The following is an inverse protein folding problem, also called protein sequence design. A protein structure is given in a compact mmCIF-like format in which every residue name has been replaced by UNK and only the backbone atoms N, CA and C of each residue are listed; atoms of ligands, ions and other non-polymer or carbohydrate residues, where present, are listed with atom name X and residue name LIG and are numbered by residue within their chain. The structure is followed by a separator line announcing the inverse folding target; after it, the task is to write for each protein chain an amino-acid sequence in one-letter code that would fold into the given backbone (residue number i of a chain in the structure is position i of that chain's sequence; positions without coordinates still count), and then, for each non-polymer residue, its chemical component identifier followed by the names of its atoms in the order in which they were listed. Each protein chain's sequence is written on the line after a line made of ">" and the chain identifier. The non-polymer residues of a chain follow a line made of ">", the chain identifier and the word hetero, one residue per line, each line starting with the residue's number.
data_IF_990766129606
#
_entry.id   IF_990766129606
#
_cell.length_a   1.000
_cell.length_b   1.000
_cell.length_c   1.000
_cell.angle_alpha   90.00
_cell.angle_beta   90.00
_cell.angle_gamma   90.00
#
_symmetry.space_group_name_H-M   'P 1'
#
loop_
_entity.id
_entity.type
_entity.pdbx_description
1 polymer ?
#
# COMPACT_ATOMS: atom_id res chain seq x y z
N UNK A 1 34.52 15.39 6.82
CA UNK A 1 36.25 15.24 6.36
C UNK A 1 36.40 15.03 7.58
N UNK A 2 36.54 15.61 8.66
CA UNK A 2 36.19 14.93 10.10
C UNK A 2 35.85 13.51 10.60
N UNK A 3 34.44 13.37 10.18
CA UNK A 3 33.81 12.24 10.61
C UNK A 3 34.12 10.97 10.03
N UNK A 4 35.23 10.75 8.55
CA UNK A 4 35.48 9.85 8.01
C UNK A 4 36.60 8.91 8.43
N UNK A 5 37.35 10.35 9.11
CA UNK A 5 38.69 9.67 9.77
C UNK A 5 38.47 9.12 11.28
N UNK A 6 37.38 9.91 11.83
CA UNK A 6 37.36 8.81 13.12
C UNK A 6 36.69 7.52 13.18
N UNK A 7 36.61 7.02 12.07
CA UNK A 7 36.32 5.77 11.58
C UNK A 7 37.20 4.63 11.39
N UNK A 8 38.50 4.98 11.33
CA UNK A 8 39.64 3.79 11.14
C UNK A 8 39.77 4.09 12.33
N UNK A 9 40.30 5.16 13.27
CA UNK A 9 41.16 4.20 14.37
C UNK A 9 39.93 4.29 15.38
N UNK A 10 40.36 2.83 16.58
CA UNK A 10 39.46 1.69 16.74
C UNK A 10 39.25 2.93 18.53
N UNK A 11 39.31 3.85 18.79
CA UNK A 11 39.49 4.13 20.03
C UNK A 11 37.89 4.47 20.47
N UNK A 12 37.81 3.84 21.59
CA UNK A 12 36.27 3.75 22.05
C UNK A 12 35.01 5.70 22.77
N UNK A 13 36.61 6.37 22.91
CA UNK A 13 36.28 8.00 22.99
C UNK A 13 35.54 8.37 21.78
N UNK A 14 36.34 8.25 20.37
CA UNK A 14 35.91 8.72 19.20
C UNK A 14 34.31 8.17 18.70
N UNK A 15 34.06 7.36 18.64
CA UNK A 15 33.03 6.91 18.62
C UNK A 15 31.81 7.48 19.17
N UNK A 16 31.81 7.18 20.66
CA UNK A 16 30.84 8.40 21.59
C UNK A 16 31.09 9.75 21.34
N UNK A 17 31.94 10.73 20.76
CA UNK A 17 31.78 11.57 20.38
C UNK A 17 31.07 11.86 19.20
N UNK A 18 31.75 10.96 18.22
CA UNK A 18 30.89 10.97 16.70
C UNK A 18 29.31 10.65 16.81
N UNK A 19 29.02 10.01 17.79
CA UNK A 19 27.56 9.00 18.01
C UNK A 19 26.47 10.78 18.93
N UNK A 20 27.58 11.24 19.70
CA UNK A 20 26.64 12.70 20.38
C UNK A 20 26.91 13.36 19.01
N UNK A 21 28.06 13.87 18.74
CA UNK A 21 27.33 14.92 16.73
C UNK A 21 26.58 14.89 16.33
N UNK A 22 26.32 12.95 15.82
CA UNK A 22 25.07 12.91 15.27
C UNK A 22 23.90 13.25 16.05
N UNK A 23 23.92 13.06 16.73
CA UNK A 23 22.16 13.08 17.33
C UNK A 23 22.47 14.85 17.95
N UNK A 24 22.89 15.41 18.08
CA UNK A 24 23.08 16.62 18.11
C UNK A 24 22.86 17.38 16.83
N UNK A 25 23.36 16.69 16.05
CA UNK A 25 23.27 17.89 14.29
C UNK A 25 21.40 17.38 14.10
N UNK A 26 21.16 16.08 14.37
CA UNK A 26 19.83 16.00 14.28
C UNK A 26 18.74 16.12 15.27
N UNK A 27 19.00 16.38 15.99
CA UNK A 27 18.43 17.69 16.84
C UNK A 27 17.89 18.89 16.13
N UNK A 28 18.97 19.87 16.38
CA UNK A 28 19.44 21.19 15.12
C UNK A 28 18.68 21.49 14.17
N UNK A 29 19.29 19.77 13.58
CA UNK A 29 17.72 19.92 12.47
C UNK A 29 16.56 19.82 12.02
N UNK A 30 16.09 19.11 13.47
CA UNK A 30 15.17 18.83 13.88
C UNK A 30 14.27 20.55 14.20
N UNK A 31 15.06 20.62 15.02
CA UNK A 31 14.84 22.28 15.43
C UNK A 31 14.68 23.06 14.69
N UNK A 32 15.42 23.47 13.98
CA UNK A 32 15.44 23.86 12.54
C UNK A 32 14.37 23.80 11.96
N UNK A 33 13.85 22.46 11.49
CA UNK A 33 12.67 22.56 10.40
C UNK A 33 11.54 22.95 10.71
N UNK A 34 11.48 22.63 12.44
CA UNK A 34 10.39 22.93 13.31
C UNK A 34 10.00 24.59 13.62
N UNK A 35 10.85 25.23 13.60
CA UNK A 35 11.15 27.07 13.53
C UNK A 35 10.74 27.51 12.59
N UNK A 36 11.69 26.77 11.31
CA UNK A 36 11.10 27.11 9.98
C UNK A 36 9.64 26.76 9.41
N UNK A 37 9.08 26.05 9.93
CA UNK A 37 7.97 25.64 9.62
C UNK A 37 6.68 26.65 10.18
N UNK A 38 7.34 27.14 11.89
CA UNK A 38 6.78 27.66 12.30
C UNK A 38 6.60 29.39 11.97
N UNK A 39 7.88 29.48 11.26
CA UNK A 39 7.85 31.26 10.55
C UNK A 39 7.82 31.33 9.48
N UNK A 40 7.69 30.33 8.78
CA UNK A 40 6.80 30.06 7.30
C UNK A 40 4.95 29.95 7.34
N UNK A 41 5.15 29.35 8.32
CA UNK A 41 3.32 29.67 8.93
C UNK A 41 2.60 30.65 9.45
N UNK A 42 3.68 31.94 10.02
CA UNK A 42 3.40 32.92 10.32
C UNK A 42 4.10 33.93 9.11
N UNK A 43 4.57 34.05 8.61
CA UNK A 43 4.58 34.99 7.17
C UNK A 43 3.49 35.06 6.52
N UNK A 44 2.84 36.26 6.77
CA UNK A 44 1.77 36.88 5.81
C UNK A 44 1.99 36.93 4.28
N UNK A 45 2.91 36.68 4.00
CA UNK A 45 3.65 36.84 2.85
C UNK A 45 3.57 35.52 1.37
N UNK A 46 2.94 34.71 1.50
CA UNK A 46 2.26 33.46 0.74
C UNK A 46 0.82 33.73 0.72
N UNK A 47 -0.16 34.62 1.02
CA UNK A 47 -1.69 34.82 0.86
C UNK A 47 -2.01 35.01 -0.02
N UNK A 48 -2.79 33.86 -0.97
CA UNK A 48 -2.97 33.95 -2.19
C UNK A 48 -4.92 34.51 -2.55
N UNK A 49 -5.25 35.31 -3.26
CA UNK A 49 -6.64 35.92 -3.48
C UNK A 49 -6.93 34.85 -4.40
N UNK A 50 -7.68 33.61 -4.12
CA UNK A 50 -8.78 33.03 -4.88
C UNK A 50 -10.32 33.92 -4.97
N UNK A 51 -10.07 33.55 -6.28
CA UNK A 51 -11.99 33.39 -6.72
C UNK A 51 -12.52 32.39 -7.49
N UNK A 52 -13.61 32.28 -6.33
CA UNK A 52 -14.26 30.52 -6.56
C UNK A 52 -15.64 30.91 -7.97
N UNK A 53 -15.67 30.15 -8.94
CA UNK A 53 -16.21 30.44 -9.97
C UNK A 53 -17.56 29.16 -10.39
N UNK A 54 -18.57 29.44 -10.11
CA UNK A 54 -19.68 28.98 -10.30
C UNK A 54 -20.62 29.03 -10.17
N UNK A 55 -21.83 27.79 -10.38
CA UNK A 55 -23.18 27.82 -9.30
C UNK A 55 -23.63 27.01 -8.90
N UNK A 56 -24.70 26.76 -8.20
CA UNK A 56 -24.99 25.53 -7.07
C UNK A 56 -24.48 25.48 -5.39
N UNK A 57 -24.92 24.31 -5.28
CA UNK A 57 -24.66 24.53 -3.82
C UNK A 57 -23.41 23.34 -3.95
N UNK A 58 -22.17 23.16 -4.70
CA UNK A 58 -21.24 22.39 -4.99
C UNK A 58 -20.44 23.42 -4.55
N UNK A 59 -20.37 24.82 -5.22
CA UNK A 59 -19.61 26.43 -5.20
C UNK A 59 -20.04 26.95 -3.77
N UNK A 60 -21.00 27.13 -3.14
CA UNK A 60 -21.25 27.55 -1.82
C UNK A 60 -20.67 26.47 -0.56
N UNK A 61 -20.49 24.83 -1.15
CA UNK A 61 -19.64 24.23 -0.17
C UNK A 61 -18.19 24.33 -0.18
N UNK A 62 -17.63 24.81 -1.58
CA UNK A 62 -16.38 24.61 -2.06
C UNK A 62 -15.65 26.23 -1.07
N UNK A 63 -16.59 26.81 -1.22
CA UNK A 63 -16.10 28.14 -0.79
C UNK A 63 -16.15 28.26 0.49
N UNK A 64 -17.44 27.57 1.21
CA UNK A 64 -17.57 27.78 2.74
C UNK A 64 -15.92 26.76 3.16
N UNK A 65 -15.50 25.76 2.33
CA UNK A 65 -14.13 24.75 2.89
C UNK A 65 -13.06 25.27 2.62
N UNK A 66 -12.98 26.54 1.80
CA UNK A 66 -11.80 27.61 1.62
C UNK A 66 -11.67 28.82 2.83
N UNK A 67 -12.74 29.43 3.35
CA UNK A 67 -13.21 29.85 4.67
C UNK A 67 -12.58 29.61 5.90
N UNK A 68 -13.27 28.29 6.05
CA UNK A 68 -12.60 27.41 7.18
C UNK A 68 -11.50 26.77 7.52
N UNK A 69 -10.86 26.83 5.92
CA UNK A 69 -9.50 26.02 6.20
C UNK A 69 -8.50 27.53 5.80
N UNK A 70 -8.43 28.42 6.63
CA UNK A 70 -7.17 29.52 6.39
C UNK A 70 -5.75 29.19 6.47
N UNK A 71 -5.93 27.63 7.13
CA UNK A 71 -4.25 27.46 7.19
C UNK A 71 -3.79 26.95 5.57
N UNK A 72 -4.19 27.38 4.86
CA UNK A 72 -3.74 26.85 3.72
C UNK A 72 -3.23 28.01 2.87
N UNK A 73 -3.19 29.20 3.83
CA UNK A 73 -2.64 30.74 2.74
C UNK A 73 -3.77 31.04 1.70
N UNK A 74 -4.87 30.17 1.86
CA UNK A 74 -5.77 30.96 0.74
C UNK A 74 -6.79 32.07 1.39
N UNK A 75 -6.95 33.30 0.57
CA UNK A 75 -8.25 34.13 0.80
C UNK A 75 -8.84 34.18 0.18
N UNK A 76 -10.41 33.81 0.29
CA UNK A 76 -11.49 33.98 -0.70
C UNK A 76 -11.55 35.19 -1.20
N UNK A 77 -11.89 35.81 -2.42
CA UNK A 77 -11.94 37.26 -2.46
C UNK A 77 -13.82 37.61 -3.05
N UNK A 78 -14.27 36.01 -3.29
CA UNK A 78 -15.58 35.79 -3.63
C UNK A 78 -16.22 34.73 -4.35
N UNK A 79 -17.43 34.88 -5.06
CA UNK A 79 -17.94 33.70 -5.22
C UNK A 79 -18.22 34.24 -6.56
N UNK A 80 -18.09 34.10 -8.16
CA UNK A 80 -18.82 34.88 -8.88
C UNK A 80 -19.23 33.88 -10.12
N UNK A 81 -20.25 34.77 -10.89
CA UNK A 81 -21.06 33.78 -11.96
C UNK A 81 -19.36 33.99 -13.33
N UNK A 82 -19.86 33.08 -14.16
CA UNK A 82 -19.21 32.89 -15.32
C UNK A 82 -18.77 34.49 -15.76
N UNK A 83 -20.40 35.41 -15.90
CA UNK A 83 -20.08 36.44 -17.04
C UNK A 83 -19.39 37.25 -16.13
N UNK A 84 -19.04 37.73 -15.05
CA UNK A 84 -18.56 38.18 -14.31
C UNK A 84 -17.02 38.08 -14.09
N UNK A 85 -16.28 37.19 -14.85
CA UNK A 85 -14.74 36.47 -14.54
C UNK A 85 -14.14 36.93 -15.29
N UNK A 86 -14.10 37.47 -16.40
CA UNK A 86 -13.54 39.05 -17.26
C UNK A 86 -13.25 39.90 -16.79
N UNK A 87 -14.00 40.36 -16.18
CA UNK A 87 -14.12 42.22 -16.09
C UNK A 87 -12.90 41.74 -14.60
N UNK A 88 -13.45 40.75 -13.59
CA UNK A 88 -12.77 40.36 -12.50
C UNK A 88 -11.03 40.64 -12.45
N UNK A 89 -10.84 39.55 -13.67
CA UNK A 89 -9.83 38.98 -14.06
C UNK A 89 -8.58 40.22 -14.64
N UNK A 90 -9.80 41.12 -15.54
CA UNK A 90 -8.83 42.36 -16.09
C UNK A 90 -9.02 43.75 -14.82
N UNK A 91 -9.61 43.32 -13.58
CA UNK A 91 -9.36 44.44 -12.39
C UNK A 91 -8.37 43.96 -12.05
N UNK A 92 -7.26 42.90 -11.86
CA UNK A 92 -6.99 42.28 -11.33
C UNK A 92 -7.08 41.45 -9.43
N UNK A 93 -6.18 41.64 -8.50
CA UNK A 93 -5.93 40.89 -7.45
C UNK A 93 -6.16 39.68 -7.28
N UNK A 94 -6.45 39.17 -8.13
CA UNK A 94 -6.64 37.24 -7.60
C UNK A 94 -5.43 36.91 -8.56
N UNK A 95 -4.88 35.89 -7.63
CA UNK A 95 -4.02 35.24 -8.02
C UNK A 95 -4.09 33.63 -8.55
N UNK A 96 -5.40 33.43 -7.95
CA UNK A 96 -6.20 32.03 -8.39
C UNK A 96 -8.01 32.10 -8.56
N UNK A 97 -7.52 31.39 -9.88
CA UNK A 97 -9.07 31.00 -10.16
C UNK A 97 -9.67 29.57 -10.11
N UNK A 98 -10.15 29.67 -9.57
CA UNK A 98 -11.12 28.40 -8.76
C UNK A 98 -12.53 27.99 -9.64
N UNK A 99 -12.59 26.98 -10.41
CA UNK A 99 -13.84 26.45 -11.72
C UNK A 99 -14.49 25.36 -10.88
N UNK A 100 -15.50 25.62 -10.22
CA UNK A 100 -16.35 24.23 -9.86
C UNK A 100 -17.36 24.65 -11.26
N UNK A 101 -17.25 23.54 -11.95
CA UNK A 101 -17.75 23.29 -13.49
C UNK A 101 -18.67 21.89 -13.26
N UNK A 102 -19.45 21.83 -13.80
CA UNK A 102 -20.03 20.17 -14.19
C UNK A 102 -19.21 19.68 -15.66
N UNK A 103 -19.60 18.38 -15.78
CA UNK A 103 -18.72 18.21 -16.58
C UNK A 103 -19.17 18.42 -18.56
N UNK A 104 -20.77 18.85 -18.19
CA UNK A 104 -21.41 19.32 -19.54
C UNK A 104 -20.88 20.89 -20.18
N UNK A 105 -20.57 21.16 -18.76
CA UNK A 105 -20.31 23.12 -18.71
C UNK A 105 -18.54 23.26 -19.34
N UNK A 106 -18.06 22.15 -19.56
CA UNK A 106 -16.56 22.71 -19.65
C UNK A 106 -16.01 23.49 -20.85
N UNK A 107 -16.42 22.99 -21.56
CA UNK A 107 -16.20 23.62 -22.87
C UNK A 107 -16.61 25.35 -22.81
N UNK A 108 -17.64 25.64 -22.00
CA UNK A 108 -17.90 26.97 -21.65
C UNK A 108 -16.52 27.73 -21.60
N UNK A 109 -16.10 27.39 -20.67
CA UNK A 109 -14.90 27.89 -20.16
C UNK A 109 -13.46 28.32 -20.35
N UNK A 110 -13.69 27.19 -21.67
CA UNK A 110 -12.58 27.84 -22.61
C UNK A 110 -11.75 28.89 -22.50
N UNK A 111 -12.54 30.23 -23.18
CA UNK A 111 -11.95 31.68 -22.95
C UNK A 111 -11.47 32.08 -21.82
N UNK A 112 -12.01 31.57 -20.48
CA UNK A 112 -11.49 31.76 -19.17
C UNK A 112 -10.14 31.10 -18.97
N UNK A 113 -10.26 30.03 -19.32
CA UNK A 113 -8.56 29.46 -19.30
C UNK A 113 -7.60 29.99 -20.35
N UNK A 114 -7.75 30.41 -21.40
CA UNK A 114 -7.10 31.44 -22.25
C UNK A 114 -6.76 32.71 -21.49
N UNK A 115 -7.72 33.20 -21.10
CA UNK A 115 -7.80 34.65 -20.61
C UNK A 115 -6.87 34.64 -18.95
N UNK A 116 -6.97 33.73 -18.27
CA UNK A 116 -5.98 33.10 -17.29
C UNK A 116 -4.83 33.14 -17.91
N UNK A 117 -4.41 32.14 -18.67
CA UNK A 117 -2.99 31.78 -19.19
C UNK A 117 -1.87 33.79 -19.86
N UNK A 118 -3.07 34.16 -20.33
CA UNK A 118 -2.63 35.55 -20.76
C UNK A 118 -2.45 36.78 -19.87
N UNK A 119 -3.12 36.47 -18.33
CA UNK A 119 -2.52 37.30 -17.20
C UNK A 119 -1.93 36.65 -16.71
N UNK A 120 -1.37 35.48 -16.56
CA UNK A 120 -0.49 34.67 -15.91
C UNK A 120 -1.76 34.18 -14.37
N UNK A 121 -3.03 34.31 -14.34
CA UNK A 121 -3.33 33.59 -13.19
C UNK A 121 -3.52 32.38 -12.85
N UNK A 122 -2.78 31.42 -12.45
CA UNK A 122 -3.51 29.95 -12.00
C UNK A 122 -5.02 29.70 -12.01
N UNK A 123 -5.60 28.87 -13.25
CA UNK A 123 -6.77 27.98 -13.30
C UNK A 123 -6.78 26.57 -12.80
N UNK A 124 -7.24 26.72 -11.66
CA UNK A 124 -7.67 25.40 -11.39
C UNK A 124 -9.31 24.68 -11.45
N UNK A 125 -9.30 23.59 -11.73
CA UNK A 125 -10.82 23.12 -11.83
C UNK A 125 -10.93 22.17 -10.55
N UNK A 126 -12.09 21.99 -10.23
CA UNK A 126 -12.63 20.79 -9.48
C UNK A 126 -13.71 20.39 -10.09
N UNK A 127 -13.15 18.80 -10.22
CA UNK A 127 -13.68 17.60 -11.41
C UNK A 127 -14.11 16.62 -10.17
N UNK A 128 -15.63 17.03 -10.90
CA UNK A 128 -17.03 16.23 -10.40
C UNK A 128 -17.50 15.24 -11.07
N UNK A 129 -16.59 14.57 -12.01
CA UNK A 129 -16.84 13.57 -13.45
C UNK A 129 -17.33 12.57 -13.28
N UNK A 130 -17.32 12.06 -11.81
CA UNK A 130 -17.56 10.48 -11.92
C UNK A 130 -18.30 10.68 -10.16
N UNK A 131 -19.17 10.04 -9.88
CA UNK A 131 -19.63 9.70 -8.53
C UNK A 131 -18.82 8.80 -7.79
N UNK A 132 -17.43 8.18 -7.65
CA UNK A 132 -16.54 7.37 -6.72
C UNK A 132 -16.47 8.29 -5.43
N UNK A 133 -16.17 6.93 -4.67
CA UNK A 133 -15.88 7.17 -3.17
C UNK A 133 -14.60 7.12 -2.77
N UNK A 134 -13.78 6.38 -3.88
CA UNK A 134 -12.87 5.32 -2.74
C UNK A 134 -11.46 5.61 -4.30
N UNK A 135 -11.62 5.85 -5.61
CA UNK A 135 -10.86 5.94 -6.45
C UNK A 135 -9.98 7.52 -6.36
N UNK A 136 -8.70 7.57 -6.38
CA UNK A 136 -7.85 8.58 -6.25
C UNK A 136 -7.48 9.35 -7.95
N UNK A 137 -7.47 10.54 -7.99
CA UNK A 137 -7.59 10.76 -9.30
C UNK A 137 -6.22 11.38 -9.74
N UNK A 138 -5.69 11.25 -10.53
CA UNK A 138 -4.14 11.85 -10.60
C UNK A 138 -3.94 11.81 -11.80
N UNK A 139 -3.28 13.42 -12.34
CA UNK A 139 -3.31 13.64 -13.54
C UNK A 139 -1.47 13.05 -14.03
N UNK A 140 -1.61 12.22 -14.81
CA UNK A 140 0.09 11.79 -15.74
C UNK A 140 -0.10 12.19 -16.96
N UNK A 141 1.05 12.57 -17.40
CA UNK A 141 1.45 12.41 -19.10
C UNK A 141 1.97 11.60 -19.62
N UNK A 142 1.47 11.76 -21.13
CA UNK A 142 2.06 10.52 -21.55
C UNK A 142 2.17 10.62 -23.11
N UNK A 143 3.55 10.85 -23.94
CA UNK A 143 3.87 11.97 -25.13
C UNK A 143 3.14 12.81 -25.49
N UNK A 144 3.32 13.39 -24.36
CA UNK A 144 2.67 15.08 -24.81
C UNK A 144 0.79 15.23 -24.10
N UNK A 145 0.48 14.08 -24.11
CA UNK A 145 -1.42 13.88 -23.76
C UNK A 145 -1.38 13.39 -22.55
N UNK A 146 -2.00 14.38 -21.97
CA UNK A 146 -2.44 14.97 -20.61
C UNK A 146 -3.59 13.67 -20.43
N UNK A 147 -3.17 12.69 -19.43
CA UNK A 147 -4.16 11.27 -18.84
C UNK A 147 -4.71 11.66 -17.54
N UNK A 148 -6.02 11.50 -17.39
CA UNK A 148 -6.27 11.05 -16.17
C UNK A 148 -6.62 9.82 -15.76
N UNK A 149 -6.01 9.67 -14.50
CA UNK A 149 -6.14 8.11 -13.65
C UNK A 149 -6.79 8.68 -12.69
N UNK A 150 -7.72 7.07 -12.98
CA UNK A 150 -8.70 7.13 -11.46
C UNK A 150 -8.03 5.61 -11.05
N UNK A 151 -7.13 5.71 -10.05
CA UNK A 151 -6.96 4.29 -9.07
C UNK A 151 -7.21 4.40 -7.97
N UNK A 152 -7.58 2.77 -7.60
CA UNK A 152 -8.01 2.58 -5.81
C UNK A 152 -6.71 1.75 -5.05
N UNK A 153 -5.61 2.11 -6.35
CA UNK A 153 -3.96 1.52 -5.44
C UNK A 153 -3.52 3.02 -5.50
N UNK A 154 -2.19 2.00 -4.91
CA UNK A 154 -1.25 3.43 -4.41
C UNK A 154 -0.57 3.34 -5.89
N UNK A 155 -0.05 4.57 -6.92
CA UNK A 155 0.03 5.07 -7.59
C UNK A 155 1.89 5.15 -8.27
N UNK A 156 2.03 5.84 -6.75
CA UNK A 156 3.65 6.22 -7.06
C UNK A 156 4.57 5.51 -7.09
N UNK A 157 5.04 5.16 -8.10
CA UNK A 157 6.02 4.11 -8.72
C UNK A 157 7.62 4.33 -8.30
N UNK A 158 7.86 5.31 -7.52
CA UNK A 158 9.05 5.33 -6.81
C UNK A 158 8.71 4.58 -5.51
N UNK A 159 7.58 4.89 -5.08
CA UNK A 159 7.52 4.19 -3.70
C UNK A 159 7.72 2.89 -3.54
N UNK A 160 6.81 2.26 -5.14
CA UNK A 160 6.51 1.01 -5.13
C UNK A 160 7.90 0.21 -5.68
N UNK A 161 8.89 1.45 -6.07
CA UNK A 161 10.37 1.01 -6.84
C UNK A 161 11.05 0.48 -5.21
N UNK A 162 10.50 1.59 -4.71
CA UNK A 162 11.44 0.93 -3.01
C UNK A 162 11.24 0.07 -2.22
N UNK A 163 9.87 -0.11 -2.03
CA UNK A 163 9.33 -1.30 -1.92
C UNK A 163 9.84 -2.49 -2.29
N UNK A 164 9.92 -2.90 -3.59
CA UNK A 164 10.24 -3.46 -4.38
C UNK A 164 11.85 -3.95 -4.09
N UNK A 165 12.53 -3.05 -3.80
CA UNK A 165 14.10 -3.06 -3.47
C UNK A 165 14.18 -3.90 -2.13
N UNK A 166 13.27 -2.93 -0.97
CA UNK A 166 12.91 -3.91 0.35
C UNK A 166 13.03 -5.30 0.54
N UNK A 167 11.61 -5.48 -0.61
CA UNK A 167 11.35 -6.95 -0.62
C UNK A 167 12.53 -8.11 -0.77
N UNK A 168 13.28 -7.45 -1.86
CA UNK A 168 14.45 -8.13 -2.57
C UNK A 168 15.55 -8.39 -1.20
N UNK A 169 16.71 -7.00 -0.80
CA UNK A 169 17.01 -6.68 0.05
C UNK A 169 16.81 -7.81 1.82
N UNK A 170 15.26 -7.60 2.12
CA UNK A 170 15.03 -8.54 3.09
C UNK A 170 15.09 -9.78 2.99
N UNK A 171 14.61 -10.45 1.57
CA UNK A 171 14.55 -12.08 1.26
C UNK A 171 15.09 -12.19 1.16
N UNK A 172 16.57 -11.87 0.87
CA UNK A 172 17.72 -12.22 0.16
C UNK A 172 18.48 -12.39 1.96
N UNK A 173 18.38 -11.62 2.92
CA UNK A 173 18.73 -11.68 4.00
C UNK A 173 18.25 -12.97 4.42
N UNK A 174 16.77 -12.72 5.16
CA UNK A 174 16.02 -14.14 5.38
C UNK A 174 16.32 -15.60 4.74
N UNK A 175 17.06 -15.51 3.10
CA UNK A 175 16.99 -16.76 2.64
C UNK A 175 18.82 -17.06 3.16
N UNK A 176 19.46 -15.64 3.37
CA UNK A 176 21.26 -16.58 3.67
C UNK A 176 21.15 -16.81 4.80
N UNK A 177 20.09 -15.91 5.70
CA UNK A 177 20.65 -16.85 7.56
C UNK A 177 19.70 -17.92 8.13
N UNK A 178 18.28 -17.54 7.40
CA UNK A 178 17.41 -18.89 7.74
C UNK A 178 16.96 -19.66 7.01
N UNK A 179 17.90 -19.50 5.56
CA UNK A 179 17.42 -20.82 4.51
C UNK A 179 18.31 -22.38 4.96
N UNK A 180 19.64 -21.99 5.82
CA UNK A 180 20.67 -23.41 5.73
C UNK A 180 19.91 -23.67 7.12
N UNK A 181 19.04 -23.04 7.94
CA UNK A 181 19.03 -23.41 9.52
C UNK A 181 17.61 -23.81 9.50
N UNK A 182 16.72 -23.62 8.64
CA UNK A 182 15.38 -23.84 8.99
C UNK A 182 15.23 -24.36 7.11
N UNK A 183 15.41 -24.00 6.29
CA UNK A 183 15.20 -24.72 5.02
C UNK A 183 15.67 -26.23 4.63
N UNK A 184 16.94 -26.04 4.86
CA UNK A 184 17.82 -27.39 4.51
C UNK A 184 17.41 -28.26 5.84
N UNK A 185 17.27 -28.46 6.79
CA UNK A 185 16.69 -29.43 7.75
C UNK A 185 15.38 -30.08 7.89
N UNK A 186 14.57 -28.88 7.26
CA UNK A 186 13.03 -29.20 6.81
C UNK A 186 13.25 -30.07 5.53
N UNK A 187 13.80 -30.02 4.36
CA UNK A 187 13.62 -30.16 3.19
C UNK A 187 14.53 -31.75 3.46
N UNK A 188 15.19 -31.99 4.50
CA UNK A 188 15.67 -33.55 4.20
C UNK A 188 14.75 -34.61 5.28
N UNK A 189 14.43 -33.76 6.29
CA UNK A 189 13.29 -34.51 7.35
C UNK A 189 12.02 -35.10 6.13
N UNK A 190 11.70 -33.51 5.51
CA UNK A 190 10.60 -34.52 4.64
C UNK A 190 11.02 -35.47 3.61
N UNK A 191 12.02 -35.33 3.11
CA UNK A 191 12.69 -36.55 2.32
C UNK A 191 12.49 -37.66 3.32
N UNK A 192 13.26 -38.03 4.57
CA UNK A 192 13.13 -38.96 4.91
C UNK A 192 11.64 -39.18 5.44
N UNK A 193 11.08 -38.69 5.50
CA UNK A 193 9.51 -39.37 6.73
C UNK A 193 8.37 -39.48 5.83
N UNK A 194 8.34 -39.07 4.22
CA UNK A 194 7.37 -38.84 3.35
C UNK A 194 8.13 -39.09 2.05
N UNK A 195 7.75 -40.22 1.20
CA UNK A 195 7.68 -40.79 -0.70
C UNK A 195 7.17 -39.31 -1.25
N UNK A 196 7.70 -38.82 -2.50
CA UNK A 196 7.60 -37.72 -2.77
C UNK A 196 8.45 -36.72 -2.94
N UNK A 197 7.87 -35.20 -3.73
CA UNK A 197 8.75 -33.82 -3.46
C UNK A 197 9.00 -33.36 -2.38
N UNK A 198 10.08 -32.76 -2.21
CA UNK A 198 9.75 -31.76 -0.75
C UNK A 198 9.38 -30.66 -1.02
N UNK A 199 9.36 -29.93 -2.23
CA UNK A 199 8.38 -28.68 -2.21
C UNK A 199 6.76 -29.36 -3.41
N UNK A 200 5.76 -28.82 -2.33
CA UNK A 200 4.53 -28.62 -3.28
C UNK A 200 4.49 -27.88 -3.92
N UNK A 201 3.70 -27.26 -5.13
CA UNK A 201 3.42 -26.43 -6.04
C UNK A 201 2.06 -26.45 -6.36
N UNK A 202 1.40 -25.03 -5.70
CA UNK A 202 0.35 -24.88 -6.59
C UNK A 202 0.07 -23.57 -7.15
N UNK A 203 -0.90 -23.46 -8.43
CA UNK A 203 -1.68 -22.55 -8.88
C UNK A 203 -2.44 -21.76 -7.73
N UNK A 204 -1.83 -20.21 -8.14
CA UNK A 204 -2.22 -19.35 -7.31
C UNK A 204 -2.72 -17.65 -8.26
N UNK A 205 -4.17 -17.20 -7.73
CA UNK A 205 -3.91 -15.81 -8.56
C UNK A 205 -3.09 -14.70 -7.60
N UNK A 206 -2.33 -13.69 -8.53
CA UNK A 206 -1.65 -12.96 -8.06
C UNK A 206 -1.93 -11.12 -8.71
N UNK A 207 -1.31 -10.33 -8.38
CA UNK A 207 -1.74 -9.20 -9.14
C UNK A 207 -2.57 -9.62 -10.24
N UNK A 208 -3.74 -8.42 -10.44
CA UNK A 208 -4.80 -8.47 -11.56
C UNK A 208 -5.29 -10.04 -11.78
N UNK A 209 -5.20 -10.58 -10.80
CA UNK A 209 -5.84 -11.95 -11.00
C UNK A 209 -4.75 -13.01 -11.83
N UNK A 210 -3.89 -12.28 -12.19
CA UNK A 210 -2.58 -13.60 -12.88
C UNK A 210 -2.38 -14.53 -12.09
N UNK A 211 -2.29 -15.64 -13.23
CA UNK A 211 -1.99 -17.16 -12.52
C UNK A 211 -0.21 -17.15 -11.82
N UNK A 212 0.07 -17.43 -10.46
CA UNK A 212 1.41 -17.83 -10.49
C UNK A 212 1.26 -19.31 -9.78
N UNK A 213 3.08 -19.75 -9.97
CA UNK A 213 3.01 -21.18 -9.00
C UNK A 213 3.31 -20.75 -8.09
N UNK A 214 3.01 -21.12 -6.65
CA UNK A 214 3.36 -20.58 -5.62
C UNK A 214 4.12 -21.96 -4.93
N UNK A 215 5.44 -21.66 -3.90
CA UNK A 215 5.90 -22.88 -3.53
C UNK A 215 5.66 -23.04 -1.87
N UNK A 216 5.84 -24.50 -1.52
CA UNK A 216 5.52 -24.12 -0.60
C UNK A 216 6.16 -25.35 0.59
N UNK A 217 6.98 -25.83 1.24
CA UNK A 217 7.16 -27.30 2.02
C UNK A 217 5.68 -28.79 1.69
N UNK A 218 6.19 -29.37 1.46
CA UNK A 218 4.91 -30.48 1.15
C UNK A 218 4.77 -31.20 2.62
N UNK A 219 3.36 -30.51 3.26
CA UNK A 219 2.72 -30.42 4.62
C UNK A 219 2.01 -32.07 4.72
N UNK A 220 1.59 -32.30 3.36
CA UNK A 220 0.48 -33.32 3.09
C UNK A 220 0.90 -34.39 2.77
N UNK A 221 -0.18 -35.32 2.89
CA UNK A 221 0.36 -36.98 1.85
C UNK A 221 0.25 -36.75 0.51
N UNK A 222 0.98 -37.48 -0.16
CA UNK A 222 0.84 -37.59 -1.85
C UNK A 222 -0.23 -37.60 -2.34
N UNK A 223 -0.84 -36.76 -3.26
CA UNK A 223 -2.53 -36.56 -4.23
C UNK A 223 -3.37 -36.08 -2.93
N UNK A 224 -3.08 -35.75 -1.94
CA UNK A 224 -4.03 -34.34 -0.70
C UNK A 224 -4.85 -33.75 -1.81
N UNK A 225 -4.84 -33.01 -3.06
CA UNK A 225 -5.67 -32.26 -3.50
C UNK A 225 -7.17 -33.71 -4.14
N UNK A 226 -6.47 -34.61 -4.40
CA UNK A 226 -7.97 -35.46 -4.85
C UNK A 226 -8.84 -35.65 -3.73
N UNK A 227 -8.42 -35.60 -2.32
CA UNK A 227 -9.70 -36.22 -1.49
C UNK A 227 -10.24 -34.45 -0.41
N UNK A 228 -9.87 -33.27 -1.59
CA UNK A 228 -10.45 -32.12 -1.54
C UNK A 228 -11.96 -32.64 -1.18
N UNK A 229 -12.58 -32.48 -2.10
CA UNK A 229 -13.77 -32.31 -2.02
C UNK A 229 -14.67 -33.92 -1.11
N UNK A 230 -13.93 -34.97 -0.88
CA UNK A 230 -14.48 -36.13 0.40
C UNK A 230 -14.50 -34.85 1.73
N UNK A 231 -13.55 -34.29 1.83
CA UNK A 231 -13.57 -33.35 3.38
C UNK A 231 -14.18 -31.94 2.86
N UNK A 232 -15.07 -31.63 2.27
CA UNK A 232 -16.18 -30.31 2.53
C UNK A 232 -16.75 -30.24 3.37
N UNK A 233 -17.52 -31.64 4.00
CA UNK A 233 -18.19 -31.48 5.33
C UNK A 233 -17.45 -31.01 6.34
N UNK A 234 -15.66 -30.71 6.85
CA UNK A 234 -15.04 -30.83 7.41
C UNK A 234 -14.74 -29.01 7.67
N UNK A 235 -15.03 -28.48 6.58
CA UNK A 235 -14.66 -27.28 6.39
C UNK A 235 -15.35 -26.48 7.77
N UNK A 236 -14.56 -26.04 8.45
CA UNK A 236 -14.90 -25.08 9.80
C UNK A 236 -14.96 -23.45 9.26
N UNK A 237 -14.68 -22.69 7.80
CA UNK A 237 -14.89 -21.37 7.40
C UNK A 237 -16.00 -21.06 6.60
N UNK A 238 -16.49 -20.40 6.77
CA UNK A 238 -17.18 -19.42 6.16
C UNK A 238 -17.06 -19.23 4.50
N UNK A 239 -17.47 -19.17 3.61
CA UNK A 239 -17.17 -18.63 2.08
C UNK A 239 -16.38 -19.90 1.58
N UNK A 240 -15.80 -19.10 0.26
CA UNK A 240 -14.69 -19.97 -0.77
C UNK A 240 -13.51 -21.02 0.07
N UNK A 241 -12.92 -20.61 1.04
CA UNK A 241 -11.84 -21.33 1.50
C UNK A 241 -12.17 -22.30 2.51
N UNK A 242 -11.22 -23.25 1.65
CA UNK A 242 -11.06 -24.62 2.80
C UNK A 242 -10.31 -24.72 4.21
N UNK A 243 -10.64 -24.57 4.99
CA UNK A 243 -10.14 -24.87 6.31
C UNK A 243 -10.37 -25.82 7.05
N UNK A 244 -9.54 -26.99 7.53
CA UNK A 244 -9.95 -27.69 9.08
C UNK A 244 -8.90 -28.00 10.00
N UNK A 245 -9.45 -28.03 11.13
CA UNK A 245 -8.76 -28.06 12.10
C UNK A 245 -7.58 -29.94 12.24
N UNK A 246 -8.87 -30.61 11.42
CA UNK A 246 -8.82 -31.98 11.94
C UNK A 246 -8.51 -32.16 10.56
N UNK A 247 -7.45 -32.30 9.46
CA UNK A 247 -7.32 -32.35 8.39
C UNK A 247 -6.42 -33.53 8.38
N UNK A 248 -6.89 -34.70 7.91
CA UNK A 248 -6.74 -36.35 7.61
C UNK A 248 -5.47 -36.06 6.88
N UNK A 249 -5.53 -35.28 6.23
CA UNK A 249 -4.29 -35.40 5.10
C UNK A 249 -2.92 -34.67 5.54
N UNK A 250 -2.81 -34.47 6.33
CA UNK A 250 -1.53 -33.75 7.05
C UNK A 250 -0.99 -34.73 8.13
N UNK A 251 0.67 -34.69 7.04
CA UNK A 251 1.66 -35.78 7.82
C UNK A 251 2.27 -35.33 9.31
N UNK A 252 2.80 -36.22 9.93
CA UNK A 252 3.15 -36.04 11.34
C UNK A 252 3.98 -34.99 11.41
N UNK A 253 5.28 -34.41 10.66
CA UNK A 253 6.02 -33.69 10.27
C UNK A 253 5.49 -32.58 9.32
N UNK A 254 4.50 -32.32 9.02
CA UNK A 254 3.14 -31.11 8.19
C UNK A 254 2.91 -30.75 9.29
N UNK A 255 2.46 -31.39 10.58
CA UNK A 255 2.03 -30.77 11.24
C UNK A 255 2.77 -29.54 12.43
N UNK A 256 4.15 -30.10 12.26
CA UNK A 256 5.31 -29.37 12.86
C UNK A 256 5.74 -28.02 12.17
N UNK A 257 5.79 -28.77 11.03
CA UNK A 257 6.35 -27.35 10.27
C UNK A 257 5.04 -26.12 9.63
N UNK A 258 3.73 -26.60 9.61
CA UNK A 258 2.51 -26.09 9.73
C UNK A 258 2.27 -24.76 10.67
N UNK A 259 2.39 -25.40 12.29
CA UNK A 259 2.58 -24.92 13.61
C UNK A 259 2.89 -23.16 13.50
N UNK A 260 4.59 -23.93 13.06
CA UNK A 260 5.49 -22.47 12.74
C UNK A 260 5.47 -21.72 11.67
N UNK A 261 4.66 -21.93 10.65
CA UNK A 261 4.63 -21.48 8.86
C UNK A 261 5.80 -22.00 8.40
N UNK A 262 6.97 -22.38 8.84
CA UNK A 262 7.79 -23.27 8.21
C UNK A 262 7.59 -23.65 6.46
N UNK A 263 6.89 -24.16 6.78
CA UNK A 263 6.28 -24.67 5.13
C UNK A 263 5.63 -23.56 4.40
N UNK A 264 5.43 -22.26 4.76
CA UNK A 264 5.47 -21.27 3.95
C UNK A 264 6.70 -20.48 3.46
N UNK A 265 7.53 -21.12 4.14
CA UNK A 265 9.59 -20.41 3.81
C UNK A 265 9.39 -20.48 2.28
N UNK A 266 9.27 -21.30 1.83
CA UNK A 266 9.70 -21.71 0.25
C UNK A 266 8.80 -20.47 -1.39
N UNK A 267 7.56 -19.75 -0.21
CA UNK A 267 7.51 -18.54 -1.20
C UNK A 267 8.25 -17.43 -0.97
N UNK A 268 9.48 -17.34 -0.53
CA UNK A 268 10.39 -16.28 -0.49
C UNK A 268 10.94 -16.72 -1.89
N UNK A 269 11.60 -17.70 -2.56
CA UNK A 269 11.70 -17.99 -4.28
C UNK A 269 10.23 -16.69 -4.82
N UNK A 270 8.54 -17.12 -4.54
CA UNK A 270 8.24 -15.98 -5.33
C UNK A 270 8.72 -14.99 -5.47
N UNK A 271 8.74 -14.16 -3.72
CA UNK A 271 9.19 -13.00 -3.85
C UNK A 271 9.95 -12.18 -4.59
N UNK A 272 11.18 -13.20 -4.82
CA UNK A 272 12.66 -12.79 -5.24
C UNK A 272 12.24 -12.84 -7.11
N UNK A 273 11.52 -13.67 -7.19
CA UNK A 273 11.28 -13.73 -8.68
C UNK A 273 10.32 -12.91 -9.24
N UNK A 274 9.38 -11.88 -7.97
CA UNK A 274 8.77 -10.52 -8.25
C UNK A 274 6.70 -11.33 -8.11
N UNK A 275 6.81 -12.59 -7.93
CA UNK A 275 5.15 -12.91 -8.43
C UNK A 275 4.59 -12.29 -7.53
N UNK A 276 5.35 -12.56 -5.85
CA UNK A 276 4.85 -11.71 -4.65
C UNK A 276 5.67 -10.68 -3.97
N UNK A 277 4.83 -10.11 -3.03
CA UNK A 277 5.85 -9.54 -1.89
C UNK A 277 6.20 -9.83 -0.60
N UNK A 278 7.13 -9.44 0.44
CA UNK A 278 7.12 -9.73 2.00
C UNK A 278 5.42 -9.60 2.33
N UNK A 279 4.72 -8.54 2.17
CA UNK A 279 3.48 -8.31 2.77
C UNK A 279 2.68 -7.91 1.88
N UNK A 280 1.11 -7.98 1.81
CA UNK A 280 0.52 -8.46 0.98
C UNK A 280 -1.11 -9.55 1.49
N UNK A 281 -1.67 -8.92 0.50
CA UNK A 281 -3.34 -10.08 0.47
C UNK A 281 -2.62 -11.06 -0.05
N UNK A 282 -3.31 -11.91 0.99
CA UNK A 282 -2.87 -13.93 0.73
C UNK A 282 -3.13 -13.82 -1.06
N UNK A 283 -2.49 -14.82 -1.89
CA UNK A 283 -2.92 -15.26 -3.26
C UNK A 283 -4.28 -16.32 -3.06
N UNK A 284 -5.38 -15.87 -3.80
CA UNK A 284 -6.55 -17.04 -3.76
C UNK A 284 -6.13 -18.26 -4.46
N UNK A 285 -6.81 -18.89 -4.65
CA UNK A 285 -6.95 -20.22 -5.87
C UNK A 285 -8.18 -19.93 -6.84
N UNK A 286 -7.49 -20.44 -7.76
CA UNK A 286 -8.15 -19.93 -9.10
C UNK A 286 -10.36 -20.43 -9.15
N UNK A 287 -10.37 -21.19 -7.96
CA UNK A 287 -10.84 -21.49 -7.79
C UNK A 287 -12.27 -21.08 -6.81
N UNK A 288 -11.30 -20.30 -5.66
CA UNK A 288 -11.74 -19.55 -4.80
C UNK A 288 -12.35 -18.09 -5.45
N UNK A 289 -11.41 -17.56 -6.35
CA UNK A 289 -11.14 -16.38 -7.41
C UNK A 289 -12.52 -16.24 -7.95
N UNK A 290 -13.06 -17.59 -8.38
CA UNK A 290 -14.21 -17.62 -9.27
C UNK A 290 -15.78 -16.98 -8.42
N UNK A 291 -15.70 -17.63 -7.36
CA UNK A 291 -16.56 -17.50 -6.18
C UNK A 291 -17.03 -16.06 -5.45
N UNK A 292 -15.86 -15.11 -5.71
CA UNK A 292 -15.38 -13.75 -4.91
C UNK A 292 -16.45 -12.97 -5.73
N UNK A 293 -17.34 -11.76 -4.53
CA UNK A 293 -18.33 -11.20 -5.11
C UNK A 293 -17.22 -9.91 -5.77
N UNK A 294 -17.73 -8.84 -6.78
CA UNK A 294 -17.43 -8.11 -7.06
C UNK A 294 -16.10 -7.05 -6.24
N UNK A 295 -16.36 -6.75 -5.09
CA UNK A 295 -15.76 -5.72 -4.13
C UNK A 295 -14.53 -6.73 -3.85
N UNK A 296 -14.82 -7.94 -3.70
CA UNK A 296 -13.58 -9.22 -3.09
C UNK A 296 -12.38 -9.01 -4.21
N UNK A 297 -12.92 -8.55 -5.01
CA UNK A 297 -11.92 -8.85 -6.27
C UNK A 297 -10.63 -8.06 -6.06
N UNK A 298 -11.23 -7.00 -5.57
CA UNK A 298 -10.31 -5.72 -5.68
C UNK A 298 -8.73 -5.73 -4.70
N UNK A 299 -8.84 -6.40 -3.79
CA UNK A 299 -7.91 -7.27 -3.29
C UNK A 299 -6.44 -7.52 -4.53
N UNK A 300 -6.92 -8.33 -5.57
CA UNK A 300 -5.93 -8.22 -6.38
C UNK A 300 -5.26 -7.61 -7.12
N UNK A 301 -5.91 -6.16 -6.92
CA UNK A 301 -5.07 -5.00 -7.35
C UNK A 301 -4.23 -4.37 -6.75
N UNK A 302 -3.53 -5.06 -5.58
CA UNK A 302 -2.25 -4.96 -5.11
C UNK A 302 -1.43 -6.75 -5.37
N UNK A 303 0.38 -6.73 -5.50
CA UNK A 303 0.77 -7.81 -5.30
C UNK A 303 0.25 -9.20 -3.51
N UNK A 304 0.48 -10.04 -4.24
CA UNK A 304 0.24 -10.62 -2.98
C UNK A 304 1.36 -11.16 -1.95
N UNK A 305 1.29 -11.01 -0.61
CA UNK A 305 1.78 -11.30 0.12
C UNK A 305 2.06 -12.78 1.21
N UNK A 306 3.57 -12.53 1.47
CA UNK A 306 3.61 -13.92 2.27
C UNK A 306 3.01 -13.76 3.95
N UNK A 307 2.96 -12.40 4.22
CA UNK A 307 1.92 -12.14 5.35
C UNK A 307 1.04 -10.67 5.44
N UNK A 308 0.51 -10.74 5.78
CA UNK A 308 -1.23 -9.84 5.36
C UNK A 308 -1.67 -9.08 7.14
N UNK A 309 -2.07 -8.10 6.95
CA UNK A 309 -3.15 -7.49 8.01
C UNK A 309 -3.96 -8.67 8.50
N UNK A 310 -4.55 -9.32 7.88
CA UNK A 310 -5.55 -10.35 9.02
C UNK A 310 -4.63 -11.34 9.22
N UNK A 311 -3.41 -11.44 9.36
CA UNK A 311 -2.56 -12.84 9.91
C UNK A 311 -2.51 -12.19 11.16
N UNK A 312 -2.13 -10.69 11.41
CA UNK A 312 -1.62 -10.53 12.68
C UNK A 312 -2.69 -9.84 13.42
N UNK A 313 -4.16 -9.79 13.01
CA UNK A 313 -4.81 -9.29 13.70
C UNK A 313 -6.60 -10.61 13.95
N UNK A 314 -5.54 -11.94 14.43
CA UNK A 314 -6.10 -12.75 15.00
C UNK A 314 -6.01 -14.51 13.73
N UNK A 315 -5.91 -14.12 12.49
CA UNK A 315 -5.68 -15.13 11.96
C UNK A 315 -6.25 -15.84 11.56
N UNK A 316 -7.05 -17.05 12.32
CA UNK A 316 -7.56 -18.27 12.29
C UNK A 316 -9.05 -17.99 12.74
N UNK A 317 -9.71 -16.58 13.59
CA UNK A 317 -10.49 -16.43 14.70
C UNK A 317 -11.49 -15.46 13.86
N UNK A 318 -10.79 -14.42 12.40
CA UNK A 318 -11.57 -13.78 11.62
C UNK A 318 -12.09 -14.36 10.64
N UNK A 319 -13.75 -13.85 10.47
CA UNK A 319 -14.57 -14.51 9.53
C UNK A 319 -14.10 -14.01 8.26
N UNK A 320 -14.71 -14.96 7.09
CA UNK A 320 -14.31 -14.44 5.99
C UNK A 320 -14.15 -12.85 5.27
N UNK A 321 -15.52 -12.90 5.55
CA UNK A 321 -16.01 -11.21 5.23
C UNK A 321 -14.74 -10.25 6.13
N UNK A 322 -14.89 -10.38 7.08
CA UNK A 322 -14.11 -9.26 7.78
C UNK A 322 -12.24 -9.60 7.80
N UNK A 323 -11.86 -10.99 7.13
CA UNK A 323 -10.69 -11.03 6.20
C UNK A 323 -10.58 -10.08 5.14
N UNK A 324 -11.31 -10.17 4.26
CA UNK A 324 -11.75 -9.48 2.64
C UNK A 324 -11.57 -8.23 3.08
N UNK A 325 -12.19 -7.59 4.41
CA UNK A 325 -12.18 -5.99 4.74
C UNK A 325 -10.85 -5.35 5.22
N UNK A 326 -10.65 -6.48 5.92
CA UNK A 326 -8.63 -5.97 6.68
C UNK A 326 -8.03 -5.93 5.24
N UNK A 327 -7.98 -6.82 4.17
CA UNK A 327 -7.24 -6.85 3.09
C UNK A 327 -7.07 -5.69 2.10
N UNK A 328 -8.74 -5.03 2.42
CA UNK A 328 -9.12 -4.17 1.47
C UNK A 328 -8.81 -2.80 2.11
N UNK A 329 -8.90 -2.89 3.66
CA UNK A 329 -8.44 -1.62 4.17
C UNK A 329 -6.46 -1.66 4.33
N UNK A 330 -5.98 -2.71 4.12
CA UNK A 330 -4.44 -2.73 3.85
C UNK A 330 -4.44 -1.83 2.75
N UNK A 331 -5.24 -2.07 1.38
CA UNK A 331 -4.46 -1.88 0.12
C UNK A 331 -5.23 0.27 0.25
N UNK A 332 -5.95 0.16 1.05
CA UNK A 332 -6.71 1.68 0.96
C UNK A 332 -5.49 2.57 1.56
N UNK A 333 -4.94 2.01 2.78
CA UNK A 333 -4.45 2.57 3.82
C UNK A 333 -2.73 2.32 3.73
N UNK A 334 -2.04 1.51 2.49
CA UNK A 334 -1.16 1.14 2.77
C UNK A 334 0.27 2.26 2.28
N UNK A 335 0.98 2.02 2.77
CA UNK A 335 2.64 2.55 3.14
C UNK A 335 3.84 2.02 3.38
N UNK A 336 4.93 2.20 2.85
CA UNK A 336 6.05 1.32 3.54
C UNK A 336 6.48 1.60 5.15
N UNK A 337 5.70 2.09 5.99
CA UNK A 337 5.30 2.12 7.62
C UNK A 337 4.73 0.96 7.69
N UNK A 338 3.50 0.68 7.15
CA UNK A 338 2.40 0.05 7.36
C UNK A 338 2.84 -1.71 6.84
N UNK A 339 3.55 -1.25 5.79
CA UNK A 339 4.60 -2.60 5.60
C UNK A 339 5.74 -2.98 6.58
N UNK A 340 6.31 -2.26 7.30
CA UNK A 340 7.39 -2.85 8.29
C UNK A 340 6.84 -3.06 9.28
N UNK A 341 5.47 -2.32 9.74
CA UNK A 341 4.87 -2.53 11.02
C UNK A 341 4.20 -3.93 11.33
N UNK A 342 3.59 -4.45 10.15
CA UNK A 342 3.05 -6.05 9.80
C UNK A 342 4.50 -7.05 9.75
N UNK A 343 5.28 -6.39 9.21
CA UNK A 343 6.66 -7.41 9.22
C UNK A 343 7.24 -7.76 10.71
N UNK A 344 7.27 -6.40 11.59
CA UNK A 344 7.55 -6.60 12.84
C UNK A 344 6.38 -7.52 13.67
N UNK A 345 5.07 -7.57 13.25
CA UNK A 345 4.04 -8.09 14.15
C UNK A 345 4.50 -9.42 13.85
N UNK A 346 4.47 -9.75 12.33
CA UNK A 346 4.61 -11.12 12.19
C UNK A 346 5.79 -11.86 12.81
N UNK A 347 6.47 -11.29 13.27
CA UNK A 347 7.76 -12.20 14.12
C UNK A 347 7.26 -13.02 15.22
N UNK A 348 6.70 -12.47 16.24
CA UNK A 348 6.20 -12.86 17.16
C UNK A 348 5.19 -13.89 16.92
N UNK A 349 3.96 -13.48 15.82
CA UNK A 349 3.01 -14.86 15.66
C UNK A 349 3.54 -15.38 14.95
N UNK A 350 4.74 -16.04 14.17
CA UNK A 350 5.32 -16.97 13.83
C UNK A 350 6.06 -17.61 14.69
N UNK A 351 7.34 -16.95 15.75
CA UNK A 351 7.75 -17.30 16.73
C UNK A 351 6.83 -18.46 17.60
N UNK A 352 5.54 -17.89 17.89
CA UNK A 352 5.00 -18.37 19.25
C UNK A 352 4.01 -18.76 18.47
N UNK A 353 3.73 -18.91 17.32
CA UNK A 353 2.46 -20.26 16.81
C UNK A 353 1.22 -19.86 17.18
N UNK A 354 1.07 -18.33 17.35
CA UNK A 354 -0.90 -18.08 17.52
C UNK A 354 -1.44 -17.97 16.21
N UNK A 355 -2.47 -18.90 16.93
CA UNK A 355 -3.38 -19.06 15.81
C UNK A 355 -3.09 -19.76 14.41
N UNK A 356 -2.03 -20.74 14.71
CA UNK A 356 -2.01 -21.74 13.64
C UNK A 356 -2.57 -22.94 14.19
N UNK A 357 -3.60 -23.01 13.36
CA UNK A 357 -4.23 -24.66 13.64
C UNK A 357 -3.53 -25.82 12.65
#
# INVERSE_FOLDING_TARGET
>A
MAAAISFVRPDASNRLIVGFTLVIDYILLISYRVVLMKVTKHSALDVRNVAVVGLGAAVDDFARIIETHRVWGLKLVGVFAREEVRALLERGGVDELILVVERESLDEFTETFLLCEELGVTARVVLNFFPHSIARMELHEFGGFPLLSFSTTPTNEAVMFIRRILDIVLTGLILLIIGPVLMLPTAILIKLTSRGPVFFKQKRCGLNGREFIMYKFRSMVDNAEQFRLELESLNEMDGPVFKSSRDPRITTIGKIIRRRSIDELPQIFNVLRGDMSLVGPRPPLPEELARYQRWQRRRLSMKPGMTCLWQISGRNEVSFEDWMKLDLTYIDNWSLLLDLKILLKTVPVVLLGRGAK
#
